data_IF_017846570988
#
_entry.id   IF_017846570988
#
_cell.length_a   1.000
_cell.length_b   1.000
_cell.length_c   1.000
_cell.angle_alpha   90.00
_cell.angle_beta   90.00
_cell.angle_gamma   90.00
#
_symmetry.space_group_name_H-M   'P 1'
#
loop_
_entity.id
_entity.type
_entity.pdbx_description
1 polymer ?
#
# COMPACT_ATOMS: atom_id res chain seq x y z
N UNK A 1 16.09 16.52 5.37
CA UNK A 1 16.13 15.18 6.18
C UNK A 1 15.48 14.59 5.49
N UNK A 2 16.38 13.50 6.00
CA UNK A 2 15.57 11.90 5.59
C UNK A 2 14.22 11.70 6.50
N UNK A 3 12.92 11.51 5.94
CA UNK A 3 11.78 10.59 7.13
C UNK A 3 12.15 9.02 7.20
N UNK A 4 12.97 8.53 6.55
CA UNK A 4 13.26 7.40 7.64
C UNK A 4 14.52 7.64 8.67
N UNK A 5 14.28 7.35 10.05
CA UNK A 5 14.70 7.61 10.71
C UNK A 5 16.24 6.00 10.76
N UNK A 6 17.28 6.80 10.88
CA UNK A 6 18.23 6.11 11.03
C UNK A 6 18.54 4.49 11.81
N UNK A 7 17.37 4.65 13.18
CA UNK A 7 17.26 3.36 13.88
C UNK A 7 16.78 2.47 13.44
N UNK A 8 15.35 2.89 12.14
CA UNK A 8 14.96 1.61 11.87
C UNK A 8 15.77 0.81 10.80
N UNK A 9 16.58 1.31 10.16
CA UNK A 9 18.12 1.09 9.53
C UNK A 9 18.35 0.32 10.35
N UNK A 10 19.08 0.77 11.84
CA UNK A 10 19.52 -0.24 12.85
C UNK A 10 18.91 -1.46 13.18
N UNK A 11 17.87 -1.78 13.77
CA UNK A 11 16.70 -2.65 13.74
C UNK A 11 16.92 -3.65 12.45
N UNK A 12 16.97 -3.21 11.14
CA UNK A 12 16.90 -3.71 10.34
C UNK A 12 18.15 -4.92 10.39
N UNK A 13 19.14 -3.99 10.65
CA UNK A 13 20.54 -4.16 10.88
C UNK A 13 20.85 -5.60 11.88
N UNK A 14 19.76 -5.74 12.85
CA UNK A 14 20.10 -6.22 14.01
C UNK A 14 19.09 -7.42 13.53
N UNK A 15 18.20 -7.48 12.98
CA UNK A 15 17.01 -8.42 12.54
C UNK A 15 17.97 -9.51 11.59
N UNK A 16 18.80 -8.63 10.91
CA UNK A 16 19.59 -9.88 10.23
C UNK A 16 21.02 -10.03 10.53
N UNK A 17 21.33 -9.73 12.01
CA UNK A 17 22.46 -10.59 12.68
C UNK A 17 23.72 -9.34 13.55
N UNK A 18 23.87 -8.19 12.80
CA UNK A 18 24.83 -6.88 12.93
C UNK A 18 24.46 -6.43 13.92
N UNK A 19 25.19 -6.59 15.05
CA UNK A 19 24.80 -6.31 16.72
C UNK A 19 25.49 -4.65 16.46
N UNK A 20 26.50 -3.58 15.40
CA UNK A 20 26.57 -2.78 15.63
C UNK A 20 26.85 -2.11 13.88
N UNK A 21 26.62 -1.20 14.02
CA UNK A 21 26.55 -0.29 12.84
C UNK A 21 26.72 1.41 12.59
N UNK A 22 28.25 1.50 12.17
CA UNK A 22 28.22 2.94 12.09
C UNK A 22 27.35 4.19 12.00
N UNK A 23 27.46 4.88 12.84
CA UNK A 23 25.94 6.34 12.40
C UNK A 23 26.02 6.97 11.34
N UNK A 24 27.33 6.97 10.48
CA UNK A 24 27.40 7.33 9.18
C UNK A 24 26.43 6.51 8.30
N UNK A 25 27.28 5.46 8.48
CA UNK A 25 26.07 4.41 7.62
C UNK A 25 24.87 3.85 7.49
N UNK A 26 23.92 4.46 8.92
CA UNK A 26 23.07 4.50 9.38
C UNK A 26 22.35 5.74 8.52
N UNK A 27 23.19 6.44 8.39
CA UNK A 27 22.48 7.53 8.35
C UNK A 27 21.94 7.80 6.43
N UNK A 28 23.26 7.41 5.44
CA UNK A 28 23.49 7.17 4.34
C UNK A 28 22.84 5.92 3.83
N UNK A 29 22.23 5.06 4.29
CA UNK A 29 21.42 3.75 3.93
C UNK A 29 20.07 4.45 4.25
N UNK A 30 19.55 5.33 5.60
CA UNK A 30 18.52 5.61 5.19
C UNK A 30 17.55 6.88 4.33
N UNK A 31 18.76 7.31 3.93
CA UNK A 31 18.75 8.87 2.60
C UNK A 31 18.23 7.85 1.12
N UNK A 32 19.63 6.76 1.12
CA UNK A 32 19.44 6.00 0.15
C UNK A 32 17.64 4.94 -0.11
N UNK A 33 17.43 4.17 1.10
CA UNK A 33 16.43 4.11 1.15
C UNK A 33 14.49 4.72 0.85
N UNK A 34 14.73 5.59 1.10
CA UNK A 34 14.35 6.84 1.21
C UNK A 34 13.65 7.11 -0.30
N UNK A 35 15.20 7.47 -1.34
CA UNK A 35 15.00 7.40 -2.55
C UNK A 35 14.75 6.88 -3.43
N UNK A 36 14.82 5.28 -3.13
CA UNK A 36 14.32 4.14 -3.71
C UNK A 36 12.89 4.23 -3.55
N UNK A 37 12.20 4.39 -2.09
CA UNK A 37 10.70 4.25 -1.69
C UNK A 37 9.96 5.59 -2.77
N UNK A 38 10.84 6.72 -2.97
CA UNK A 38 10.50 8.15 -3.62
C UNK A 38 10.17 7.87 -5.32
N UNK A 39 11.02 7.04 -5.54
CA UNK A 39 11.17 6.27 -7.14
C UNK A 39 9.93 5.54 -7.77
N UNK A 40 9.88 4.63 -6.55
CA UNK A 40 8.98 3.48 -7.06
C UNK A 40 7.60 3.98 -6.76
N UNK A 41 7.23 5.17 -5.10
CA UNK A 41 5.76 6.15 -5.84
C UNK A 41 5.62 6.86 -6.75
N UNK A 42 7.00 7.49 -7.46
CA UNK A 42 6.36 8.45 -8.44
C UNK A 42 6.64 7.39 -9.93
N UNK A 43 6.66 6.51 -9.54
CA UNK A 43 6.45 5.20 -11.10
C UNK A 43 4.87 4.82 -10.94
N UNK A 44 4.68 4.67 -9.45
CA UNK A 44 3.31 3.93 -9.21
C UNK A 44 1.93 5.12 -9.42
N UNK A 45 2.39 6.38 -9.52
CA UNK A 45 1.91 7.47 -9.52
C UNK A 45 1.29 7.82 -11.23
N UNK A 46 2.34 6.80 -12.28
CA UNK A 46 2.04 7.12 -13.24
C UNK A 46 1.37 6.24 -13.88
N UNK A 47 1.40 4.84 -13.10
CA UNK A 47 0.18 4.11 -13.54
C UNK A 47 -1.26 4.30 -12.59
N UNK A 48 -1.75 5.23 -11.88
CA UNK A 48 -2.30 5.70 -11.27
C UNK A 48 -3.12 6.66 -12.39
N UNK A 49 -2.54 7.69 -12.73
CA UNK A 49 -2.89 8.40 -13.70
C UNK A 49 -3.53 8.11 -14.72
N UNK A 50 -2.43 6.97 -15.76
CA UNK A 50 -2.72 6.48 -16.78
C UNK A 50 -4.03 5.66 -16.62
N UNK A 51 -4.08 4.90 -15.36
CA UNK A 51 -5.66 4.45 -15.37
C UNK A 51 -6.91 5.23 -15.11
N UNK A 52 -7.10 6.43 -15.26
CA UNK A 52 -7.66 7.45 -15.18
C UNK A 52 -8.26 7.02 -13.30
N UNK A 53 -7.68 7.26 -12.57
CA UNK A 53 -7.55 6.75 -11.08
C UNK A 53 -7.47 7.97 -10.03
N UNK A 54 -7.95 8.48 -9.28
CA UNK A 54 -7.50 9.15 -8.44
C UNK A 54 -6.99 8.81 -6.70
N UNK A 55 -7.44 7.81 -6.72
CA UNK A 55 -6.82 7.15 -5.44
C UNK A 55 -5.98 5.78 -5.89
N UNK A 56 -4.33 5.82 -5.48
CA UNK A 56 -3.26 5.27 -5.31
C UNK A 56 -3.62 3.54 -5.00
N UNK A 57 -3.66 2.49 -6.09
CA UNK A 57 -4.08 1.02 -5.57
C UNK A 57 -2.66 0.71 -5.42
N UNK A 58 -2.71 -0.85 -4.50
CA UNK A 58 -1.81 -1.49 -4.32
C UNK A 58 -1.28 -2.32 -5.57
N UNK A 59 -2.36 -2.48 -6.62
CA UNK A 59 -1.91 -2.87 -8.58
C UNK A 59 -0.56 -1.62 -9.19
N UNK A 60 -1.22 -0.35 -8.43
CA UNK A 60 -0.40 0.52 -9.34
C UNK A 60 1.27 0.25 -8.78
N UNK A 61 1.16 0.43 -7.01
CA UNK A 61 2.83 0.21 -6.49
C UNK A 61 3.37 -1.50 -7.45
N UNK A 62 2.82 -2.62 -7.42
CA UNK A 62 3.28 -3.61 -7.97
C UNK A 62 3.38 -4.01 -9.72
N UNK A 63 2.87 -2.54 -10.20
CA UNK A 63 3.17 -2.47 -11.66
C UNK A 63 4.59 -1.38 -11.35
N UNK A 64 4.46 -0.40 -10.77
CA UNK A 64 5.90 0.26 -10.42
C UNK A 64 7.34 -0.63 -9.97
N UNK A 65 7.02 -2.01 -9.16
CA UNK A 65 7.82 -2.42 -8.82
C UNK A 65 8.50 -3.55 -10.53
N UNK A 66 7.77 -4.23 -10.65
CA UNK A 66 7.89 -5.24 -11.99
C UNK A 66 8.54 -4.15 -13.11
N UNK A 67 7.96 -2.62 -13.20
CA UNK A 67 8.93 -1.66 -14.33
C UNK A 67 10.39 -1.69 -13.79
N UNK A 68 10.57 -1.63 -12.77
CA UNK A 68 12.10 -1.49 -11.58
C UNK A 68 12.85 -3.06 -11.82
N UNK A 69 12.14 -3.85 -12.38
CA UNK A 69 12.74 -5.03 -11.98
C UNK A 69 13.00 -5.50 -10.53
N UNK A 70 12.02 -5.12 -9.68
CA UNK A 70 11.94 -5.29 -8.47
C UNK A 70 10.75 -6.56 -8.01
N UNK A 71 10.94 -7.52 -7.03
CA UNK A 71 9.94 -8.31 -7.21
C UNK A 71 8.18 -8.17 -6.39
N UNK A 72 7.77 -8.39 -7.16
CA UNK A 72 6.17 -7.78 -6.65
C UNK A 72 6.51 -8.26 -4.80
N UNK A 73 4.80 -7.57 -4.37
CA UNK A 73 4.74 -7.49 -2.82
C UNK A 73 3.57 -8.53 -3.50
N UNK A 74 3.51 -9.90 -2.57
CA UNK A 74 2.06 -10.31 -2.66
C UNK A 74 1.29 -10.55 -0.97
N UNK A 75 0.29 -10.96 -1.02
CA UNK A 75 -0.57 -10.59 0.25
C UNK A 75 -1.44 -9.27 0.58
N UNK A 76 -1.63 -8.74 -0.49
CA UNK A 76 -1.65 -7.02 -0.23
C UNK A 76 -3.01 -6.68 -1.37
N UNK A 77 -3.82 -8.03 -1.66
CA UNK A 77 -5.24 -7.84 -2.43
C UNK A 77 -6.24 -7.89 -1.86
N UNK A 78 -6.66 -8.09 -0.22
CA UNK A 78 -7.59 -8.74 0.46
C UNK A 78 -8.36 -7.60 0.88
N UNK A 79 -9.44 -7.27 0.83
CA UNK A 79 -10.30 -6.79 1.20
C UNK A 79 -10.33 -6.05 2.88
N UNK A 80 -10.31 -6.83 3.48
CA UNK A 80 -10.14 -6.62 4.97
C UNK A 80 -9.06 -5.47 5.09
N UNK A 81 -9.39 -4.70 6.02
CA UNK A 81 -8.23 -3.57 6.35
C UNK A 81 -6.67 -4.62 7.36
N UNK A 82 -5.53 -3.86 7.41
CA UNK A 82 -4.79 -4.76 7.85
C UNK A 82 -4.93 -3.73 9.35
N UNK A 83 -5.11 -4.58 10.41
CA UNK A 83 -4.63 -4.20 11.65
C UNK A 83 -3.89 -4.55 12.68
N UNK A 84 -3.50 -3.08 12.99
CA UNK A 84 -2.10 -3.11 13.51
C UNK A 84 -2.28 -2.70 15.44
N UNK A 85 -1.83 -3.76 15.70
CA UNK A 85 -2.14 -4.02 17.49
C UNK A 85 -0.48 -3.62 18.17
N UNK A 86 -0.44 -2.67 18.75
CA UNK A 86 0.17 -2.09 19.71
C UNK A 86 0.86 -3.17 20.79
N UNK A 87 2.22 -4.11 20.65
CA UNK A 87 2.40 -4.85 21.95
C UNK A 87 3.97 -4.05 22.46
N UNK A 88 3.76 -4.38 23.74
CA UNK A 88 5.22 -3.68 24.87
C UNK A 88 6.18 -5.00 24.86
N UNK A 89 7.19 -4.53 24.54
CA UNK A 89 8.24 -5.82 24.12
C UNK A 89 8.82 -5.48 25.86
N UNK A 90 9.53 -6.63 26.17
CA UNK A 90 10.06 -6.90 27.74
C UNK A 90 11.05 -5.68 28.36
N UNK A 91 11.73 -4.62 27.37
CA UNK A 91 12.54 -3.52 27.16
C UNK A 91 11.32 -2.03 27.74
N UNK A 92 10.22 -2.50 27.79
CA UNK A 92 9.05 -1.52 27.80
C UNK A 92 9.05 -0.76 26.63
N UNK A 93 9.77 -0.97 25.41
CA UNK A 93 9.30 -0.13 23.82
C UNK A 93 8.01 -1.17 23.31
N UNK A 94 7.46 0.01 22.84
CA UNK A 94 5.79 -0.13 22.16
C UNK A 94 6.41 -0.53 20.74
N UNK A 95 5.79 -1.88 20.30
CA UNK A 95 6.29 -1.99 18.89
C UNK A 95 4.96 -2.87 18.54
N UNK A 96 4.47 -1.99 16.73
CA UNK A 96 3.46 -2.33 16.78
C UNK A 96 3.53 -3.68 15.60
N UNK A 97 2.58 -4.60 15.77
CA UNK A 97 2.65 -5.61 15.20
C UNK A 97 1.43 -6.06 13.90
N UNK A 98 1.42 -6.09 13.18
CA UNK A 98 0.03 -6.76 12.44
C UNK A 98 -0.40 -8.64 12.95
N UNK A 99 -1.67 -7.94 13.28
CA UNK A 99 -2.20 -9.09 13.37
C UNK A 99 -3.11 -9.81 12.56
N UNK A 100 -2.66 -10.79 12.71
CA UNK A 100 -3.05 -12.41 11.69
C UNK A 100 -3.94 -12.84 12.26
N UNK A 101 -5.28 -12.92 12.12
CA UNK A 101 -6.22 -13.97 12.11
C UNK A 101 -6.19 -15.09 11.48
N UNK A 102 -6.08 -16.04 12.70
CA UNK A 102 -5.61 -17.56 12.49
C UNK A 102 -7.50 -17.58 12.24
N UNK A 103 -7.91 -18.40 10.76
CA UNK A 103 -8.99 -18.98 10.18
C UNK A 103 -9.41 -20.02 10.34
N UNK A 104 -10.29 -20.94 10.37
CA UNK A 104 -10.48 -22.54 10.45
C UNK A 104 -10.76 -22.59 8.54
N UNK A 105 -10.30 -24.02 8.35
CA UNK A 105 -10.84 -24.34 7.08
C UNK A 105 -11.97 -24.24 6.80
N UNK A 106 -12.86 -25.20 7.48
CA UNK A 106 -14.24 -25.29 7.71
C UNK A 106 -15.33 -23.37 7.36
N UNK A 107 -14.45 -22.35 8.13
CA UNK A 107 -15.19 -21.77 8.38
C UNK A 107 -15.26 -20.41 6.66
N UNK A 108 -13.96 -20.82 5.79
CA UNK A 108 -13.57 -20.21 5.02
C UNK A 108 -14.32 -21.42 3.34
N UNK A 109 -14.10 -22.53 3.45
CA UNK A 109 -15.05 -23.71 2.93
C UNK A 109 -16.74 -23.06 2.91
N UNK A 110 -17.13 -22.70 4.15
CA UNK A 110 -18.60 -23.02 4.49
C UNK A 110 -19.10 -21.07 4.00
N UNK A 111 -18.01 -20.14 3.93
CA UNK A 111 -18.17 -19.02 3.60
C UNK A 111 -18.82 -18.37 2.21
N UNK A 112 -20.26 -17.90 2.32
CA UNK A 112 -20.74 -17.61 1.17
C UNK A 112 -20.50 -16.69 0.29
N UNK A 113 -20.18 -17.47 -1.59
CA UNK A 113 -20.01 -16.41 -2.83
C UNK A 113 -20.55 -14.77 -2.47
N UNK A 114 -19.61 -14.03 -2.83
CA UNK A 114 -19.81 -12.61 -3.09
C UNK A 114 -20.62 -12.38 -4.30
N UNK A 115 -22.02 -11.48 -3.81
CA UNK A 115 -22.47 -10.89 -5.20
C UNK A 115 -21.98 -10.87 -5.80
N UNK A 116 -22.52 -11.09 -7.43
CA UNK A 116 -21.82 -10.64 -8.93
C UNK A 116 -22.66 -8.88 -8.72
N UNK A 117 -21.45 -7.86 -9.29
CA UNK A 117 -21.81 -6.63 -9.67
C UNK A 117 -22.97 -7.29 -10.52
N UNK A 118 -23.59 -5.86 -11.08
CA UNK A 118 -24.04 -5.97 -12.54
C UNK A 118 -23.48 -5.55 -13.74
N UNK A 119 -23.89 -6.01 -14.87
CA UNK A 119 -22.99 -5.85 -15.63
C UNK A 119 -22.96 -4.07 -16.54
N UNK A 120 -22.09 -3.74 -16.89
CA UNK A 120 -21.31 -2.19 -17.56
C UNK A 120 -22.52 -1.75 -18.46
N UNK A 121 -23.15 -0.73 -17.81
CA UNK A 121 -24.20 -0.20 -18.74
C UNK A 121 -23.97 1.53 -18.72
N UNK A 122 -24.46 1.86 -20.04
CA UNK A 122 -24.47 3.43 -20.20
C UNK A 122 -25.56 3.68 -19.68
N UNK A 123 -26.06 5.12 -19.54
CA UNK A 123 -26.95 6.05 -19.21
C UNK A 123 -26.62 7.48 -19.84
N UNK A 124 -27.17 8.05 -20.63
CA UNK A 124 -26.64 9.68 -21.43
C UNK A 124 -27.71 10.52 -21.26
N UNK A 125 -27.77 11.99 -20.62
CA UNK A 125 -28.00 12.39 -20.50
C UNK A 125 -27.49 14.24 -20.85
N UNK A 126 -28.40 15.27 -20.90
CA UNK A 126 -27.58 16.46 -21.22
C UNK A 126 -27.27 17.34 -20.22
N UNK A 127 -25.85 16.84 -20.25
CA UNK A 127 -25.09 17.81 -19.24
C UNK A 127 -25.04 19.54 -19.62
N UNK A 128 -25.13 20.14 -20.67
CA UNK A 128 -25.87 21.34 -21.07
C UNK A 128 -26.40 21.40 -22.40
N UNK A 129 -27.09 22.70 -22.27
CA UNK A 129 -28.15 23.49 -23.43
C UNK A 129 -27.36 24.13 -23.65
N UNK A 130 -26.82 24.82 -24.83
CA UNK A 130 -26.19 26.14 -25.11
C UNK A 130 -25.35 26.50 -24.02
N UNK A 131 -24.46 26.32 -23.52
CA UNK A 131 -24.02 26.36 -22.15
C UNK A 131 -24.61 26.41 -20.61
N UNK A 132 -26.06 26.16 -21.02
CA UNK A 132 -27.13 26.61 -19.51
C UNK A 132 -27.31 24.64 -19.22
N UNK A 133 -26.77 24.61 -17.76
CA UNK A 133 -26.97 23.11 -17.40
C UNK A 133 -28.94 23.38 -17.27
N UNK A 134 -29.51 22.06 -17.71
CA UNK A 134 -30.44 21.41 -17.99
C UNK A 134 -30.53 21.13 -16.41
N UNK A 135 -32.55 21.41 -15.82
CA UNK A 135 -32.61 21.23 -14.59
C UNK A 135 -34.03 19.69 -14.90
N UNK A 136 -32.95 18.49 -14.98
CA UNK A 136 -33.35 17.25 -15.50
C UNK A 136 -32.48 16.94 -14.66
N UNK A 137 -32.89 15.15 -13.58
CA UNK A 137 -31.96 14.46 -13.09
C UNK A 137 -31.48 13.71 -13.76
N UNK A 138 -29.93 13.40 -13.56
CA UNK A 138 -29.28 12.76 -13.91
C UNK A 138 -29.59 11.35 -14.00
#
# INVERSE_FOLDING_TARGET
MSIIKPDAVREAAASAGIKSLREEVANSLAQDAEYRLREIVQEALKFKRHSRRRRLTVSDINNALRVRNVEPLYGFSFPDPIVYGTKTAADGSQVSVVEDKILEFDEVLSAPLPKAPLEISFRAHWLAIEGVQPLIPE
#
